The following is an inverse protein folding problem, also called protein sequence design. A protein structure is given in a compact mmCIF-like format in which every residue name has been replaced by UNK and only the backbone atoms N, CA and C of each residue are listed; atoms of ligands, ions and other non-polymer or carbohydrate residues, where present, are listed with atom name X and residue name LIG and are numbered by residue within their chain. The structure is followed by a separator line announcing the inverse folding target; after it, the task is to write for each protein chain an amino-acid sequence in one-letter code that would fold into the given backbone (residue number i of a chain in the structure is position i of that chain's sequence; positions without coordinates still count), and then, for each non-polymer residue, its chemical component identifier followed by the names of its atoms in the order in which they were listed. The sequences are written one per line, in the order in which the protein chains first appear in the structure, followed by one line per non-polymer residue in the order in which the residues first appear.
data_IF_390270681710
#
_entry.id   IF_390270681710
#
_cell.length_a   1.000
_cell.length_b   1.000
_cell.length_c   1.000
_cell.angle_alpha   90.00
_cell.angle_beta   90.00
_cell.angle_gamma   90.00
#
_symmetry.space_group_name_H-M   'P 1'
#
loop_
_entity.id
_entity.type
_entity.pdbx_description
1 polymer ?
#
# COMPACT_ATOMS: atom_id res chain seq x y z
N UNK A 1 3.56 18.78 -9.42
CA UNK A 1 2.74 17.56 -9.72
C UNK A 1 1.31 17.74 -8.97
N UNK A 2 0.09 17.42 -9.29
CA UNK A 2 -1.19 17.47 -8.62
C UNK A 2 -0.86 16.45 -7.71
N UNK A 3 -1.48 16.66 -6.70
CA UNK A 3 -2.07 15.44 -5.65
C UNK A 3 -3.56 15.10 -6.41
N UNK A 4 -3.53 13.70 -6.43
CA UNK A 4 -4.92 13.02 -6.77
C UNK A 4 -5.84 12.42 -5.53
N UNK A 5 -4.78 12.67 -4.12
CA UNK A 5 -5.48 12.08 -3.22
C UNK A 5 -4.67 12.53 -2.01
N UNK A 6 -5.56 14.01 -0.97
CA UNK A 6 -5.21 14.39 -0.30
C UNK A 6 -5.93 13.87 1.12
N UNK A 7 -4.96 13.98 2.10
CA UNK A 7 -5.29 13.24 3.56
C UNK A 7 -5.14 14.31 4.67
N UNK A 8 -6.07 15.03 5.61
CA UNK A 8 -4.91 15.84 5.87
C UNK A 8 -5.83 15.79 7.61
N UNK A 9 -5.29 16.01 8.45
CA UNK A 9 -5.70 15.49 10.18
C UNK A 9 -6.85 14.45 10.41
N UNK A 10 -6.55 13.20 9.45
CA UNK A 10 -7.98 12.41 9.33
C UNK A 10 -7.68 11.65 10.87
N UNK A 11 -8.48 11.75 11.41
CA UNK A 11 -8.56 10.72 12.91
C UNK A 11 -9.95 9.94 13.22
N UNK A 12 -9.76 8.43 13.28
CA UNK A 12 -10.40 7.45 13.55
C UNK A 12 -10.54 6.65 15.34
N UNK A 13 -11.07 6.34 15.87
CA UNK A 13 -10.88 5.23 16.96
C UNK A 13 -11.91 4.05 16.61
N UNK A 14 -11.00 3.24 17.44
CA UNK A 14 -11.90 1.37 17.62
C UNK A 14 -11.55 1.06 18.35
N UNK A 15 -12.39 1.07 19.57
CA UNK A 15 -11.80 0.78 21.16
C UNK A 15 -10.76 1.10 20.86
N UNK A 16 -9.77 0.15 21.39
CA UNK A 16 -8.23 0.65 21.80
C UNK A 16 -7.00 1.09 20.93
N UNK A 17 -7.64 0.95 19.62
CA UNK A 17 -6.95 1.81 18.45
C UNK A 17 -7.21 2.69 18.01
N UNK A 18 -6.47 3.55 17.06
CA UNK A 18 -6.81 4.95 16.92
C UNK A 18 -5.78 5.51 15.71
N UNK A 19 -6.58 6.01 14.80
CA UNK A 19 -5.52 6.81 13.82
C UNK A 19 -5.59 8.33 14.02
N UNK A 20 -4.30 8.47 14.54
CA UNK A 20 -3.98 9.88 14.98
C UNK A 20 -3.24 10.85 13.81
N UNK A 21 -3.78 11.64 13.70
CA UNK A 21 -3.74 12.82 12.92
C UNK A 21 -2.89 12.59 11.48
N UNK A 22 -3.18 11.38 10.57
CA UNK A 22 -2.99 10.82 9.66
C UNK A 22 -3.11 11.78 8.28
N UNK A 23 -1.79 12.65 8.23
CA UNK A 23 -1.79 13.20 7.08
C UNK A 23 -0.91 12.90 5.54
N UNK A 24 -1.36 13.16 4.69
CA UNK A 24 -0.46 12.27 3.26
C UNK A 24 -1.18 13.13 1.90
N UNK A 25 -0.48 12.52 1.27
CA UNK A 25 -0.75 13.13 0.06
C UNK A 25 -0.35 11.80 -1.16
N UNK A 26 -1.17 11.64 -2.38
CA UNK A 26 -0.53 10.87 -3.41
C UNK A 26 -0.71 11.93 -4.89
N UNK A 27 0.63 11.72 -5.10
CA UNK A 27 0.98 12.18 -6.10
C UNK A 27 0.31 11.48 -7.59
N UNK A 28 -0.11 12.22 -8.65
CA UNK A 28 -0.50 11.53 -10.20
C UNK A 28 0.36 11.01 -10.52
N UNK A 29 0.33 9.96 -11.46
CA UNK A 29 1.48 9.26 -11.95
C UNK A 29 2.17 8.07 -11.50
N UNK A 30 1.85 8.10 -10.19
CA UNK A 30 3.08 7.24 -8.76
C UNK A 30 1.76 5.67 -8.55
N UNK A 31 2.72 4.93 -8.72
CA UNK A 31 2.21 3.78 -7.63
C UNK A 31 2.82 4.32 -6.36
N UNK A 32 1.85 4.12 -5.34
CA UNK A 32 2.39 4.56 -3.91
C UNK A 32 1.57 3.24 -3.04
N UNK A 33 2.73 2.41 -2.64
CA UNK A 33 2.75 1.49 -1.66
C UNK A 33 2.48 1.98 -0.24
N UNK A 34 1.46 1.88 0.58
CA UNK A 34 1.25 1.77 2.12
C UNK A 34 1.64 0.45 3.39
N UNK A 35 2.46 0.81 3.59
CA UNK A 35 3.60 -0.03 3.96
C UNK A 35 2.97 -0.18 5.95
N UNK A 36 3.00 -1.13 7.04
CA UNK A 36 3.03 -1.36 8.09
C UNK A 36 3.38 -2.43 8.48
N UNK A 37 2.82 -2.57 9.85
CA UNK A 37 2.93 -4.32 10.26
C UNK A 37 1.60 -4.43 10.34
N UNK A 38 1.03 -5.45 10.67
CA UNK A 38 -0.21 -6.04 10.82
C UNK A 38 -0.41 -5.19 12.36
N UNK A 39 -2.12 -4.30 12.16
CA UNK A 39 -2.63 -3.90 12.98
C UNK A 39 -1.97 -2.23 13.40
N UNK A 40 -1.11 -2.26 12.21
CA UNK A 40 -0.80 -0.56 12.24
C UNK A 40 -1.66 0.66 11.62
N UNK A 41 -2.78 -0.28 11.36
CA UNK A 41 -3.85 0.89 11.05
C UNK A 41 -4.20 1.04 9.35
N UNK A 42 -3.62 0.26 8.11
CA UNK A 42 -3.81 0.72 6.65
C UNK A 42 -4.68 0.12 6.83
N UNK A 43 -5.67 -0.87 6.65
CA UNK A 43 -6.60 -0.79 6.83
C UNK A 43 -8.36 -0.53 7.05
N UNK A 44 -7.85 -0.03 8.31
CA UNK A 44 -8.71 1.02 9.00
C UNK A 44 -8.13 2.53 7.96
N UNK A 45 -7.63 2.83 7.74
CA UNK A 45 -7.02 4.18 6.65
C UNK A 45 -7.81 3.90 5.75
N UNK A 46 -7.44 2.89 4.39
CA UNK A 46 -7.78 2.60 3.50
C UNK A 46 -9.81 2.56 3.61
N UNK A 47 -10.07 1.71 4.90
CA UNK A 47 -11.67 1.94 4.41
C UNK A 47 -11.90 3.04 5.35
N UNK A 48 -11.94 4.04 5.76
CA UNK A 48 -12.02 5.54 6.38
C UNK A 48 -11.91 6.83 4.88
N UNK A 49 -11.19 6.61 4.04
CA UNK A 49 -10.59 7.12 2.70
C UNK A 49 -11.71 6.65 2.09
N UNK A 50 -12.56 5.33 1.82
CA UNK A 50 -13.42 5.00 1.12
C UNK A 50 -14.91 5.46 1.77
N UNK A 51 -15.12 6.00 2.79
CA UNK A 51 -15.89 6.44 3.57
C UNK A 51 -17.01 5.03 4.13
N UNK A 52 -16.24 3.91 4.03
CA UNK A 52 -17.05 2.88 4.52
C UNK A 52 -16.90 2.81 6.11
N UNK A 53 -16.29 3.63 6.40
CA UNK A 53 -16.29 3.85 7.97
C UNK A 53 -16.07 5.00 8.52
N UNK A 54 -16.98 5.61 9.64
CA UNK A 54 -17.00 7.43 9.87
C UNK A 54 -15.26 7.85 10.10
N UNK A 55 -15.06 8.74 9.75
CA UNK A 55 -14.21 9.94 10.42
C UNK A 55 -14.71 10.25 11.82
N UNK A 56 -13.59 10.77 12.86
CA UNK A 56 -14.09 11.44 14.00
C UNK A 56 -13.68 12.99 13.22
N UNK A 57 -12.58 13.68 12.77
CA UNK A 57 -12.22 14.64 12.25
C UNK A 57 -11.27 14.22 10.76
N UNK A 58 -11.09 15.41 10.32
CA UNK A 58 -9.73 15.13 9.09
C UNK A 58 -10.61 15.44 8.07
N UNK A 59 -9.54 16.27 6.79
CA UNK A 59 -10.38 16.21 5.48
C UNK A 59 -9.67 15.34 4.70
N UNK A 60 -10.61 14.62 3.81
CA UNK A 60 -10.46 13.50 2.34
C UNK A 60 -10.67 14.30 1.46
N UNK A 61 -9.66 14.21 -0.03
CA UNK A 61 -10.09 14.88 -0.90
C UNK A 61 -9.37 13.80 -2.43
N UNK A 62 -10.70 13.66 -2.63
CA UNK A 62 -9.65 13.30 -4.75
C UNK A 62 -10.05 13.71 -5.35
N UNK A 63 -9.18 13.77 -6.35
CA UNK A 63 -9.06 15.01 -7.21
C UNK A 63 -9.19 16.34 -7.27
N UNK A 64 -8.84 16.68 -5.97
CA UNK A 64 -9.44 18.08 -5.70
C UNK A 64 -10.95 17.94 -4.87
N UNK A 65 -11.60 17.01 -4.98
CA UNK A 65 -13.23 17.25 -4.58
C UNK A 65 -13.20 16.54 -3.29
N UNK A 66 -13.93 17.07 -2.31
CA UNK A 66 -14.10 16.88 -1.17
C UNK A 66 -14.59 15.47 -0.69
N UNK A 67 -14.64 14.59 -0.40
CA UNK A 67 -15.02 12.95 -0.10
C UNK A 67 -16.82 13.15 0.32
N UNK A 68 -17.06 14.17 1.80
CA UNK A 68 -18.19 14.04 2.43
C UNK A 68 -19.01 14.67 1.51
N UNK A 69 -19.08 15.36 0.48
CA UNK A 69 -19.21 16.45 -0.57
C UNK A 69 -19.85 15.96 -1.45
N UNK A 70 -18.77 14.87 -2.20
CA UNK A 70 -18.99 14.58 -3.46
C UNK A 70 -18.61 13.04 -3.56
N UNK A 71 -19.21 12.34 -2.74
CA UNK A 71 -18.91 10.38 -2.54
C UNK A 71 -19.14 9.93 -3.86
N UNK A 72 -20.26 10.38 -4.71
CA UNK A 72 -20.64 9.58 -5.69
C UNK A 72 -19.62 9.64 -7.00
N UNK A 73 -19.17 10.90 -7.30
CA UNK A 73 -18.36 11.22 -8.36
C UNK A 73 -16.84 10.89 -8.12
N UNK A 74 -16.65 10.92 -6.64
CA UNK A 74 -15.64 10.16 -6.48
C UNK A 74 -15.26 8.57 -6.58
N UNK A 75 -16.59 8.21 -6.50
CA UNK A 75 -16.64 6.35 -6.26
C UNK A 75 -16.96 6.43 -8.33
N UNK A 76 -17.08 6.82 -8.58
CA UNK A 76 -17.29 6.56 -9.51
C UNK A 76 -16.05 6.47 -10.90
N UNK A 77 -14.87 7.23 -10.24
CA UNK A 77 -13.89 7.40 -10.62
C UNK A 77 -12.15 6.40 -9.95
N UNK A 78 -12.89 5.89 -9.33
CA UNK A 78 -12.09 4.99 -8.12
C UNK A 78 -12.33 3.13 -8.53
N UNK A 79 -11.06 2.28 -8.70
CA UNK A 79 -11.07 1.22 -8.90
C UNK A 79 -10.66 0.62 -7.94
N UNK A 80 -11.68 0.10 -6.73
CA UNK A 80 -11.40 -0.44 -5.43
C UNK A 80 -11.54 -1.73 -5.79
N UNK A 81 -10.34 -2.32 -4.56
CA UNK A 81 -9.81 -3.85 -4.17
C UNK A 81 -9.69 -4.10 -3.14
N UNK A 82 -10.69 -4.24 -2.20
CA UNK A 82 -10.43 -4.81 -0.92
C UNK A 82 -10.21 -6.37 -0.41
N UNK A 83 -9.65 -6.81 0.54
CA UNK A 83 -9.19 -7.78 0.82
C UNK A 83 -10.48 -8.58 1.22
N UNK A 84 -11.10 -9.49 0.86
CA UNK A 84 -12.22 -10.51 0.83
C UNK A 84 -13.57 -9.94 0.19
N UNK A 85 -12.98 -8.87 -0.94
CA UNK A 85 -13.80 -8.72 -1.88
C UNK A 85 -15.34 -7.69 -1.88
N UNK A 86 -15.73 -8.53 -0.49
CA UNK A 86 -17.10 -7.69 -0.18
C UNK A 86 -18.29 -8.19 -1.22
N UNK A 87 -18.21 -9.56 -1.75
CA UNK A 87 -19.33 -9.98 -2.57
C UNK A 87 -19.95 -10.49 -2.20
N UNK A 88 -21.33 -10.79 -2.93
CA UNK A 88 -22.88 -11.83 -2.32
C UNK A 88 -22.38 -12.86 -2.93
N UNK A 89 -21.62 -13.78 -1.83
CA UNK A 89 -21.24 -15.41 -1.92
C UNK A 89 -22.35 -16.52 -2.98
N UNK A 90 -23.53 -16.17 -2.64
CA UNK A 90 -24.37 -16.93 -3.46
C UNK A 90 -24.54 -16.55 -4.77
N UNK A 91 -24.10 -15.75 -5.60
CA UNK A 91 -24.10 -15.01 -6.90
C UNK A 91 -23.27 -15.41 -7.45
N UNK A 92 -23.35 -15.95 -9.09
CA UNK A 92 -21.91 -16.08 -10.20
C UNK A 92 -21.62 -14.46 -10.29
N UNK A 93 -20.41 -14.92 -10.96
CA UNK A 93 -19.39 -13.51 -11.42
C UNK A 93 -20.27 -12.47 -12.57
N UNK A 94 -21.18 -13.63 -13.38
CA UNK A 94 -22.22 -12.40 -13.96
C UNK A 94 -23.71 -11.64 -13.53
N UNK A 95 -23.98 -12.38 -12.52
CA UNK A 95 -24.89 -11.73 -11.40
C UNK A 95 -24.15 -10.82 -10.61
N UNK A 96 -23.16 -11.25 -10.02
CA UNK A 96 -22.85 -9.49 -9.32
C UNK A 96 -21.99 -8.62 -10.02
N UNK A 97 -21.74 -9.12 -11.34
CA UNK A 97 -21.55 -7.85 -12.48
C UNK A 97 -22.09 -6.97 -12.97
N UNK A 98 -23.62 -7.37 -12.99
CA UNK A 98 -24.93 -6.42 -13.18
C UNK A 98 -25.05 -5.52 -12.07
N UNK A 99 -24.97 -5.69 -10.68
CA UNK A 99 -25.13 -5.18 -9.73
C UNK A 99 -23.62 -3.99 -9.83
N UNK A 100 -22.95 -4.29 -9.81
CA UNK A 100 -21.00 -3.46 -9.83
C UNK A 100 -21.29 -2.42 -10.67
N UNK A 101 -21.58 -2.99 -11.80
CA UNK A 101 -21.60 -2.07 -13.52
C UNK A 101 -22.84 -1.32 -13.41
N UNK A 102 -23.80 -0.94 -12.64
CA UNK A 102 -24.66 -0.14 -12.64
C UNK A 102 -24.65 0.40 -12.02
N UNK A 103 -24.00 0.88 -10.70
CA UNK A 103 -23.57 1.88 -10.32
C UNK A 103 -22.10 3.20 -10.92
N UNK A 104 -21.89 2.24 -12.07
CA UNK A 104 -20.66 3.44 -12.62
C UNK A 104 -21.43 3.71 -13.87
N UNK A 105 -20.77 4.85 -14.02
CA UNK A 105 -21.16 5.67 -15.30
C UNK A 105 -20.34 5.78 -16.55
N UNK A 106 -19.20 5.29 -16.65
CA UNK A 106 -18.29 4.64 -17.23
C UNK A 106 -17.53 3.45 -17.42
N UNK A 107 -18.92 2.34 -17.30
CA UNK A 107 -18.93 0.95 -17.35
C UNK A 107 -18.54 0.79 -18.99
N UNK A 108 -17.34 -0.60 -19.04
CA UNK A 108 -16.80 -0.90 -20.52
C UNK A 108 -17.34 -2.39 -20.25
N UNK A 109 -18.11 -2.75 -21.17
CA UNK A 109 -18.50 -3.87 -21.23
C UNK A 109 -17.29 -4.74 -21.97
N UNK A 110 -16.98 -4.33 -22.94
CA UNK A 110 -15.56 -4.97 -23.59
C UNK A 110 -14.31 -5.10 -22.86
N UNK A 111 -13.87 -4.33 -21.91
CA UNK A 111 -12.75 -4.47 -20.87
C UNK A 111 -13.62 -5.46 -19.63
N UNK A 112 -14.17 -5.55 -19.25
CA UNK A 112 -14.77 -6.72 -18.23
C UNK A 112 -14.28 -8.07 -18.72
N UNK A 113 -15.35 -8.08 -20.42
CA UNK A 113 -14.94 -9.26 -20.86
C UNK A 113 -13.38 -9.86 -21.32
N UNK A 114 -12.31 -8.54 -21.43
CA UNK A 114 -11.12 -8.67 -21.58
C UNK A 114 -10.61 -9.55 -20.12
N UNK A 115 -11.03 -8.51 -19.17
CA UNK A 115 -10.07 -9.25 -17.98
C UNK A 115 -10.95 -10.63 -17.39
N UNK A 116 -11.98 -10.90 -17.43
CA UNK A 116 -12.38 -12.53 -17.57
C UNK A 116 -12.03 -13.55 -18.49
N UNK A 117 -11.56 -13.04 -19.85
CA UNK A 117 -11.08 -14.11 -20.64
C UNK A 117 -9.27 -14.03 -20.21
N UNK A 118 -8.70 -12.49 -19.92
CA UNK A 118 -7.66 -12.76 -19.73
C UNK A 118 -7.17 -13.78 -18.23
N UNK A 119 -8.07 -13.44 -17.17
CA UNK A 119 -7.89 -14.32 -16.16
C UNK A 119 -8.57 -15.41 -16.12
N UNK A 120 -9.14 -16.23 -16.97
CA UNK A 120 -10.02 -17.72 -17.04
C UNK A 120 -10.82 -17.70 -16.31
N UNK A 121 -11.99 -16.54 -16.19
CA UNK A 121 -12.77 -16.58 -14.95
C UNK A 121 -14.30 -17.12 -15.92
N UNK A 122 -14.83 -17.91 -14.95
CA UNK A 122 -16.43 -18.60 -15.91
C UNK A 122 -17.19 -17.43 -15.37
N UNK A 123 -18.04 -16.58 -16.29
CA UNK A 123 -18.95 -15.59 -15.55
C UNK A 123 -20.40 -16.36 -14.86
N UNK A 124 -20.57 -17.87 -15.08
CA UNK A 124 -21.51 -18.54 -14.47
C UNK A 124 -21.06 -19.14 -13.23
N UNK A 125 -19.66 -19.34 -12.80
CA UNK A 125 -19.18 -19.60 -11.61
C UNK A 125 -19.92 -18.64 -10.58
N UNK A 126 -19.59 -19.70 -9.40
CA UNK A 126 -20.42 -18.58 -7.91
C UNK A 126 -19.18 -18.53 -7.18
N UNK A 127 -19.33 -16.87 -6.86
CA UNK A 127 -18.38 -16.15 -5.96
C UNK A 127 -18.00 -17.78 -4.79
N UNK A 128 -18.49 -18.28 -3.85
CA UNK A 128 -18.04 -18.81 -3.16
C UNK A 128 -16.72 -20.19 -3.52
N UNK A 129 -17.10 -20.39 -4.61
CA UNK A 129 -16.39 -21.65 -4.94
C UNK A 129 -14.77 -20.71 -5.65
N UNK A 130 -14.87 -19.87 -5.60
CA UNK A 130 -13.83 -19.06 -6.35
C UNK A 130 -12.43 -19.59 -5.58
N UNK A 131 -11.31 -19.70 -5.40
CA UNK A 131 -10.22 -19.40 -4.96
C UNK A 131 -9.99 -17.74 -4.01
N UNK A 132 -8.56 -18.07 -2.93
CA UNK A 132 -8.40 -16.35 -2.89
C UNK A 132 -7.86 -15.59 -4.43
N UNK A 133 -7.48 -15.79 -4.88
CA UNK A 133 -6.42 -15.39 -6.18
C UNK A 133 -7.44 -15.22 -7.59
N UNK A 134 -8.69 -16.23 -7.72
CA UNK A 134 -9.46 -16.11 -8.11
C UNK A 134 -10.87 -14.76 -7.34
N UNK A 135 -11.17 -14.79 -6.40
CA UNK A 135 -11.61 -13.37 -6.21
C UNK A 135 -10.93 -12.71 -6.55
N UNK A 136 -9.85 -12.57 -6.18
CA UNK A 136 -9.11 -11.11 -6.46
C UNK A 136 -8.55 -10.45 -7.57
N UNK A 137 -8.53 -12.13 -8.96
CA UNK A 137 -8.13 -11.23 -10.10
C UNK A 137 -9.95 -10.68 -10.73
N UNK A 138 -10.89 -11.10 -10.09
CA UNK A 138 -12.54 -11.10 -10.27
C UNK A 138 -12.70 -9.58 -9.54
N UNK A 139 -12.08 -9.14 -8.44
CA UNK A 139 -11.61 -7.79 -8.28
C UNK A 139 -11.35 -6.87 -9.20
N UNK A 140 -9.98 -7.23 -9.60
CA UNK A 140 -9.59 -6.00 -10.39
C UNK A 140 -10.06 -6.12 -12.17
N UNK A 141 -10.59 -7.44 -12.14
CA UNK A 141 -11.27 -7.33 -13.43
C UNK A 141 -12.47 -5.90 -13.66
N UNK A 142 -13.63 -6.27 -12.59
CA UNK A 142 -14.54 -4.92 -12.10
C UNK A 142 -13.75 -3.73 -11.72
N UNK A 143 -12.77 -3.10 -10.78
CA UNK A 143 -12.20 -2.42 -10.79
C UNK A 143 -11.55 -1.72 -12.30
N UNK A 144 -10.74 -2.43 -13.11
CA UNK A 144 -10.46 -2.17 -14.50
C UNK A 144 -11.44 -1.67 -15.30
N UNK A 145 -12.99 -2.05 -14.80
CA UNK A 145 -13.65 -2.09 -16.35
C UNK A 145 -14.77 -0.70 -16.27
N UNK A 146 -14.32 0.18 -15.71
CA UNK A 146 -15.11 1.48 -15.36
C UNK A 146 -14.48 2.63 -16.05
N UNK A 147 -13.22 2.53 -16.80
CA UNK A 147 -12.38 3.32 -16.63
C UNK A 147 -11.68 4.67 -14.99
N UNK A 148 -11.28 3.20 -14.14
CA UNK A 148 -11.17 4.22 -13.05
C UNK A 148 -9.96 4.96 -12.91
N UNK A 149 -9.70 6.41 -12.39
CA UNK A 149 -8.71 6.85 -12.48
C UNK A 149 -7.19 6.98 -11.28
N UNK A 150 -8.03 5.69 -10.51
CA UNK A 150 -7.02 5.64 -9.33
C UNK A 150 -7.52 4.16 -8.41
N UNK A 151 -6.54 3.46 -8.23
CA UNK A 151 -6.64 2.01 -8.24
C UNK A 151 -6.50 2.06 -6.80
N UNK A 152 -7.29 1.67 -5.84
CA UNK A 152 -7.20 1.50 -4.20
C UNK A 152 -7.65 0.45 -3.77
N UNK A 153 -6.20 -0.21 -2.94
CA UNK A 153 -6.14 -1.97 -2.87
C UNK A 153 -5.53 -2.34 -1.66
N UNK A 154 -6.26 -3.28 -0.68
CA UNK A 154 -6.33 -3.08 0.61
C UNK A 154 -5.49 -5.03 0.63
N UNK A 155 -4.13 -4.95 0.92
CA UNK A 155 -3.44 -6.66 0.63
C UNK A 155 -3.60 -7.48 -0.48
N UNK A 156 -3.66 -6.28 -2.20
CA UNK A 156 -4.01 -7.59 -3.24
C UNK A 156 -2.65 -8.50 -3.42
N UNK A 157 -1.88 -8.55 -2.62
CA UNK A 157 -0.72 -9.51 -3.13
C UNK A 157 -1.07 -10.94 -2.22
N UNK A 158 -1.62 -10.83 -0.93
CA UNK A 158 -1.75 -11.37 0.34
C UNK A 158 -2.01 -12.43 0.07
N UNK A 159 -1.26 -13.65 0.53
CA UNK A 159 -1.63 -15.07 0.14
C UNK A 159 -2.12 -15.36 -1.30
N UNK A 160 -1.49 -14.88 -2.03
CA UNK A 160 -1.28 -15.34 -3.41
C UNK A 160 -0.19 -15.96 -3.85
N UNK A 161 -0.19 -16.77 -4.91
CA UNK A 161 0.90 -17.52 -4.71
C UNK A 161 2.09 -16.58 -5.93
N UNK A 162 3.23 -17.10 -6.26
CA UNK A 162 3.97 -15.89 -6.83
C UNK A 162 3.70 -16.03 -8.36
N UNK A 163 3.44 -16.94 -8.61
CA UNK A 163 3.01 -16.50 -10.51
C UNK A 163 2.01 -15.48 -10.81
N UNK A 164 0.47 -16.43 -10.02
CA UNK A 164 -0.39 -14.99 -10.00
C UNK A 164 -0.43 -13.19 -9.20
N UNK A 165 0.51 -13.01 -8.29
CA UNK A 165 1.35 -12.47 -7.81
C UNK A 165 1.79 -11.19 -8.80
N UNK A 166 2.83 -11.80 -9.52
CA UNK A 166 3.64 -11.59 -10.49
C UNK A 166 3.00 -10.90 -11.80
N UNK A 167 1.98 -11.59 -12.14
CA UNK A 167 0.32 -11.55 -13.15
C UNK A 167 0.07 -9.95 -12.59
N UNK A 168 -0.55 -9.92 -11.48
CA UNK A 168 -1.23 -8.83 -10.77
C UNK A 168 -0.14 -7.47 -11.21
N UNK A 169 1.22 -7.47 -9.95
CA UNK A 169 2.03 -6.31 -10.45
C UNK A 169 2.15 -5.94 -11.82
N UNK A 170 2.53 -7.07 -12.94
CA UNK A 170 2.10 -6.54 -14.11
C UNK A 170 1.59 -5.75 -14.86
N UNK A 171 -0.03 -6.11 -14.57
CA UNK A 171 -1.04 -5.07 -14.64
C UNK A 171 -1.48 -3.84 -14.34
N UNK A 172 -0.61 -3.83 -12.78
CA UNK A 172 -0.87 -2.48 -12.03
C UNK A 172 -0.01 -1.63 -13.16
N UNK A 173 1.41 -2.16 -13.58
CA UNK A 173 2.34 -1.36 -14.36
C UNK A 173 1.35 -1.46 -15.78
N UNK A 174 0.79 -2.10 -16.32
CA UNK A 174 0.33 -2.02 -18.01
C UNK A 174 -1.25 -1.08 -17.53
N UNK A 175 -1.59 -1.03 -16.63
CA UNK A 175 -2.58 0.44 -15.69
C UNK A 175 -2.35 1.43 -15.88
N UNK A 176 -0.94 1.94 -15.38
CA UNK A 176 -0.30 2.98 -15.39
C UNK A 176 -0.08 3.37 -17.05
N UNK A 177 0.56 2.44 -17.40
CA UNK A 177 1.24 2.91 -18.83
C UNK A 177 -0.19 3.12 -19.71
N UNK A 178 -1.21 2.72 -19.71
CA UNK A 178 -2.29 2.75 -20.46
C UNK A 178 -3.27 4.16 -19.83
N UNK A 179 -2.58 5.25 -19.08
CA UNK A 179 -2.89 6.74 -18.70
C UNK A 179 -3.84 6.22 -17.46
N UNK A 180 -4.24 4.74 -16.77
CA UNK A 180 -4.13 5.27 -15.02
C UNK A 180 -3.29 6.54 -14.18
N UNK A 181 -4.03 6.78 -13.44
CA UNK A 181 -3.63 8.36 -12.42
C UNK A 181 -2.90 7.92 -11.39
N UNK A 182 -2.78 6.91 -10.82
CA UNK A 182 -2.61 6.45 -10.02
C UNK A 182 -3.31 5.24 -9.44
N UNK A 183 -2.27 4.42 -8.63
CA UNK A 183 -2.18 3.38 -7.82
C UNK A 183 -1.44 3.39 -6.30
N UNK A 184 -2.50 2.92 -5.59
CA UNK A 184 -2.54 3.14 -4.00
C UNK A 184 -2.63 2.23 -3.29
N UNK A 185 -2.12 1.43 -3.29
CA UNK A 185 -2.44 -0.21 -1.96
C UNK A 185 -1.35 -0.29 -0.61
N UNK A 186 -1.82 -1.17 0.02
CA UNK A 186 -1.77 -1.22 1.40
C UNK A 186 -0.95 -2.89 1.12
N UNK A 187 0.20 -2.94 1.93
CA UNK A 187 1.13 -4.47 2.07
C UNK A 187 1.83 -4.21 3.00
N UNK A 188 1.55 -5.59 3.62
CA UNK A 188 3.31 -6.16 4.80
C UNK A 188 4.30 -6.97 3.82
N UNK A 189 3.85 -7.31 2.71
CA UNK A 189 5.10 -7.83 1.66
C UNK A 189 5.82 -6.67 0.80
N UNK A 190 6.76 -6.24 1.44
CA UNK A 190 7.94 -5.35 0.87
C UNK A 190 8.33 -5.49 -0.65
N UNK A 191 8.55 -6.59 -0.74
CA UNK A 191 9.56 -7.07 -1.98
C UNK A 191 8.40 -6.99 -3.18
N UNK A 192 7.09 -6.74 -3.30
CA UNK A 192 6.38 -6.07 -3.89
C UNK A 192 6.47 -4.93 -4.79
N UNK A 193 6.82 -3.95 -3.42
CA UNK A 193 7.12 -2.83 -3.66
C UNK A 193 8.32 -1.79 -4.40
N UNK A 194 9.15 -3.31 -4.17
CA UNK A 194 10.80 -2.84 -4.68
C UNK A 194 10.71 -3.41 -6.03
N UNK A 195 9.28 -3.20 -6.64
CA UNK A 195 9.64 -3.81 -7.92
C UNK A 195 8.58 -2.63 -8.78
N UNK A 196 7.75 -2.52 -8.16
CA UNK A 196 6.73 -1.32 -8.86
C UNK A 196 6.31 0.31 -8.38
N UNK A 197 6.97 0.46 -6.62
CA UNK A 197 6.90 1.26 -6.44
C UNK A 197 7.64 2.91 -6.61
N UNK A 198 7.12 3.55 -6.85
CA UNK A 198 7.47 5.03 -6.47
C UNK A 198 7.58 5.52 -5.80
N UNK A 199 6.56 5.53 -4.71
CA UNK A 199 6.26 6.35 -3.79
C UNK A 199 6.10 5.39 -2.66
N UNK A 200 6.50 5.67 -1.24
CA UNK A 200 6.22 4.35 -0.02
C UNK A 200 5.62 5.89 0.84
N UNK A 201 4.19 5.12 1.76
CA UNK A 201 4.14 5.85 2.64
C UNK A 201 4.38 4.84 3.86
N UNK A 202 4.83 5.09 5.00
CA UNK A 202 4.52 4.11 6.00
C UNK A 202 3.83 4.65 7.94
N UNK A 203 2.79 3.98 7.71
CA UNK A 203 2.13 4.08 8.74
C UNK A 203 2.52 2.68 9.93
N UNK A 204 2.69 3.96 11.79
CA UNK A 204 3.00 2.89 12.60
C UNK A 204 2.07 2.94 13.78
N UNK A 205 1.28 2.24 14.30
CA UNK A 205 0.54 2.99 15.80
C UNK A 205 -0.48 4.15 15.52
N UNK A 206 -0.93 3.92 14.40
CA UNK A 206 -1.86 4.92 13.60
C UNK A 206 -1.27 6.01 13.22
N UNK A 207 0.07 6.46 13.22
CA UNK A 207 0.27 7.21 12.39
C UNK A 207 1.23 7.23 11.19
N UNK A 208 1.36 8.77 10.13
CA UNK A 208 2.08 8.11 9.57
C UNK A 208 3.83 8.34 10.25
N UNK A 209 4.51 7.92 9.88
CA UNK A 209 6.23 7.64 9.97
C UNK A 209 6.87 8.55 8.84
N UNK A 210 6.65 8.11 7.74
CA UNK A 210 7.11 8.93 6.68
C UNK A 210 6.22 8.78 4.86
N UNK A 211 6.42 9.65 4.32
CA UNK A 211 5.88 9.51 3.01
C UNK A 211 6.84 10.74 1.87
N UNK A 212 7.67 9.44 1.39
CA UNK A 212 9.01 9.65 0.58
C UNK A 212 8.78 8.64 -1.10
N UNK A 213 9.94 9.37 -1.63
CA UNK A 213 9.85 8.62 -3.10
C UNK A 213 11.05 7.07 -2.41
N UNK A 214 10.94 6.19 -3.30
CA UNK A 214 11.54 5.02 -2.87
C UNK A 214 12.60 5.08 -3.33
N UNK A 215 13.46 5.62 -4.17
CA UNK A 215 14.95 5.62 -4.58
C UNK A 215 15.64 6.70 -3.71
N UNK A 216 14.89 8.03 -3.10
CA UNK A 216 15.45 8.92 -2.15
C UNK A 216 15.34 8.16 -0.71
N UNK A 217 14.37 7.20 -0.44
CA UNK A 217 14.33 6.57 0.77
C UNK A 217 15.76 5.68 1.17
N UNK A 218 15.55 4.52 -0.25
CA UNK A 218 16.77 3.54 -0.28
C UNK A 218 18.08 4.21 -0.23
N UNK A 219 18.10 5.84 -0.55
CA UNK A 219 19.72 6.34 -0.88
C UNK A 219 19.94 6.88 0.57
N UNK A 220 19.12 7.58 1.47
CA UNK A 220 19.02 7.76 2.67
C UNK A 220 19.23 6.73 3.93
N UNK A 221 18.69 6.27 4.31
CA UNK A 221 18.95 4.51 4.92
C UNK A 221 20.54 4.06 4.24
N UNK A 222 21.45 2.88 5.37
CA UNK A 222 21.86 2.16 5.09
C UNK A 222 22.18 1.16 6.15
N UNK A 223 22.14 0.20 5.87
CA UNK A 223 22.78 -0.93 6.92
C UNK A 223 23.46 -1.19 7.24
N UNK A 224 24.66 -0.51 8.61
CA UNK A 224 25.58 -0.87 8.76
C UNK A 224 26.22 -2.03 9.18
N UNK A 225 27.44 -3.14 9.60
CA UNK A 225 27.90 -4.27 10.16
C UNK A 225 28.91 -4.45 9.97
N UNK A 226 29.19 -4.61 11.52
CA UNK A 226 30.39 -4.20 12.39
C UNK A 226 30.62 -5.40 13.99
N UNK A 227 32.13 -5.28 14.03
CA UNK A 227 31.72 -5.91 15.61
C UNK A 227 31.38 -5.24 16.69
N UNK A 228 30.72 -6.29 17.60
CA UNK A 228 29.85 -5.54 18.71
C UNK A 228 30.74 -4.57 19.91
N UNK A 229 31.67 -5.37 19.85
CA UNK A 229 32.73 -4.24 21.00
C UNK A 229 33.35 -2.99 20.42
N UNK A 230 33.09 -2.47 19.42
CA UNK A 230 32.65 -1.25 18.94
C UNK A 230 31.65 -0.53 18.75
N UNK A 231 31.08 -1.14 19.30
CA UNK A 231 29.50 0.11 19.56
C UNK A 231 29.16 0.60 20.87
N UNK A 232 29.71 1.80 20.85
CA UNK A 232 29.69 3.03 22.32
C UNK A 232 28.88 3.22 21.88
N UNK A 233 27.91 3.51 23.42
CA UNK A 233 26.63 4.26 24.19
C UNK A 233 26.75 5.00 23.07
N UNK A 234 27.95 6.05 22.60
CA UNK A 234 27.19 7.08 21.85
C UNK A 234 26.95 6.48 20.02
N UNK A 235 27.94 5.98 19.69
CA UNK A 235 27.23 4.98 18.21
C UNK A 235 26.40 4.35 18.07
N UNK A 236 25.81 4.00 19.33
CA UNK A 236 24.42 3.22 19.08
C UNK A 236 23.62 4.10 19.43
N UNK A 237 22.95 5.55 19.28
CA UNK A 237 22.39 6.56 19.68
C UNK A 237 22.29 6.49 17.87
N UNK A 238 22.70 6.40 16.93
CA UNK A 238 23.13 6.98 15.42
C UNK A 238 22.47 6.09 14.69
N UNK A 239 21.78 4.77 15.09
CA UNK A 239 20.91 3.65 14.44
C UNK A 239 19.35 3.74 14.90
N UNK A 240 18.61 3.66 14.14
CA UNK A 240 17.59 3.54 14.35
C UNK A 240 17.16 1.98 15.16
N UNK A 241 17.85 1.25 14.07
CA UNK A 241 17.60 -0.27 14.91
C UNK A 241 18.67 -0.65 15.25
N UNK A 242 18.98 -1.38 16.00
CA UNK A 242 20.41 -2.26 16.13
C UNK A 242 19.78 -4.20 16.65
N UNK A 243 21.07 -5.12 15.74
CA UNK A 243 20.61 -6.81 15.73
C UNK A 243 21.99 -6.95 16.32
N UNK A 244 21.93 -7.61 17.55
CA UNK A 244 23.99 -7.89 18.00
C UNK A 244 23.73 -9.42 17.98
N UNK A 245 24.81 -9.97 17.79
CA UNK A 245 24.91 -11.37 17.58
C UNK A 245 26.09 -11.75 17.89
N UNK A 246 26.79 -13.00 18.41
CA UNK A 246 27.86 -13.32 19.06
C UNK A 246 29.21 -12.90 18.05
N UNK A 247 28.73 -12.89 16.54
CA UNK A 247 29.62 -12.64 15.17
C UNK A 247 29.77 -10.81 15.49
N UNK A 248 29.05 -10.23 15.72
CA UNK A 248 28.95 -8.76 15.42
C UNK A 248 27.57 -8.20 15.26
N UNK A 249 27.33 -7.18 14.80
CA UNK A 249 26.15 -6.06 14.75
C UNK A 249 25.65 -6.13 13.51
N UNK A 250 24.30 -5.70 13.51
CA UNK A 250 23.35 -5.00 12.16
C UNK A 250 22.81 -4.01 12.29
N UNK A 251 23.13 -3.12 11.95
CA UNK A 251 22.37 -1.88 12.48
C UNK A 251 21.62 -0.80 11.10
N UNK A 252 20.49 -0.39 11.38
CA UNK A 252 19.92 0.81 9.77
C UNK A 252 20.45 2.38 10.61
N UNK A 253 20.80 2.81 9.82
CA UNK A 253 21.14 4.38 10.30
C UNK A 253 20.58 5.18 9.09
N UNK A 254 20.60 6.74 9.20
CA UNK A 254 20.64 7.72 8.25
C UNK A 254 21.63 8.37 8.34
N UNK A 255 22.85 8.06 9.33
CA UNK A 255 24.01 8.85 9.65
C UNK A 255 25.05 8.19 9.65
N UNK A 256 25.36 7.83 8.12
CA UNK A 256 26.57 6.96 7.73
C UNK A 256 27.85 7.71 8.24
N UNK A 257 28.10 9.08 7.55
CA UNK A 257 29.42 9.82 7.95
C UNK A 257 29.36 9.62 9.38
N UNK A 258 28.84 9.99 10.35
CA UNK A 258 28.94 9.86 11.80
C UNK A 258 29.28 8.56 12.33
N UNK A 259 28.48 7.75 11.67
CA UNK A 259 29.04 6.02 12.35
C UNK A 259 30.44 6.18 11.90
N UNK A 260 30.57 6.37 10.44
CA UNK A 260 31.99 5.65 10.53
C UNK A 260 33.25 6.86 11.55
N UNK A 261 33.04 7.70 11.72
CA UNK A 261 33.75 8.53 12.81
C UNK A 261 33.70 7.96 13.95
N UNK A 262 32.91 6.88 14.71
CA UNK A 262 33.28 6.39 15.44
C UNK A 262 33.03 4.79 15.47
N UNK A 263 32.91 3.78 14.46
CA UNK A 263 33.65 3.02 14.07
C UNK A 263 34.08 2.70 12.27
N UNK A 264 35.73 3.03 12.54
CA UNK A 264 35.92 2.85 11.30
C UNK A 264 36.14 1.93 10.55
N UNK A 265 36.23 0.52 10.95
CA UNK A 265 35.74 -0.76 10.33
C UNK A 265 34.55 -1.29 10.13
N UNK A 266 33.71 -0.52 9.30
CA UNK A 266 32.45 -1.21 9.06
C UNK A 266 31.93 -1.71 7.64
N UNK A 267 31.06 -2.76 7.28
CA UNK A 267 30.64 -2.79 5.78
C UNK A 267 29.51 -2.23 5.85
N UNK A 268 29.08 -1.53 4.45
CA UNK A 268 27.57 -0.73 4.44
C UNK A 268 27.04 -1.54 3.01
N UNK A 269 25.99 -1.68 3.52
CA UNK A 269 25.17 -2.06 2.39
C UNK A 269 23.84 -1.20 1.95
N UNK A 270 23.50 -1.57 0.78
CA UNK A 270 22.06 -0.66 0.85
C UNK A 270 21.04 -1.87 1.23
N UNK A 271 20.01 -0.93 1.69
CA UNK A 271 18.69 -1.53 2.77
C UNK A 271 18.00 -1.62 1.74
N UNK A 272 17.09 -2.80 1.70
CA UNK A 272 15.81 -3.12 1.36
C UNK A 272 14.67 -2.23 2.06
N UNK A 273 13.25 -2.36 1.44
CA UNK A 273 12.45 -1.60 2.16
C UNK A 273 11.82 -2.33 3.22
N UNK A 274 12.39 -3.46 3.26
CA UNK A 274 11.67 -4.58 4.72
C UNK A 274 12.95 -4.17 5.62
N UNK A 275 13.91 -3.71 5.65
CA UNK A 275 15.04 -3.05 6.65
C UNK A 275 14.81 -1.68 7.19
N UNK A 276 14.06 -1.28 6.50
CA UNK A 276 14.16 0.86 6.86
C UNK A 276 12.20 0.42 7.44
N UNK A 277 11.59 -0.69 7.00
CA UNK A 277 9.95 -0.69 7.74
C UNK A 277 10.84 -0.93 9.08
N UNK A 278 11.58 -2.48 9.43
CA UNK A 278 11.55 -3.02 10.55
C UNK A 278 12.47 -1.81 11.73
N UNK A 279 13.25 -1.22 11.24
CA UNK A 279 14.04 -0.02 11.66
C UNK A 279 13.18 1.10 12.31
N UNK A 280 11.84 1.31 11.60
CA UNK A 280 11.23 2.18 12.04
C UNK A 280 10.00 1.74 13.02
N UNK A 281 10.28 0.78 12.75
CA UNK A 281 8.99 -0.31 13.77
C UNK A 281 9.47 0.09 15.40
N UNK A 282 8.61 0.49 16.38
CA UNK A 282 8.67 0.79 17.56
C UNK A 282 9.57 1.77 18.14
N UNK A 283 10.33 2.59 17.23
CA UNK A 283 11.17 3.98 17.43
C UNK A 283 10.25 5.21 18.47
N UNK A 284 9.33 4.82 19.46
CA UNK A 284 9.87 5.55 20.76
C UNK A 284 10.40 5.21 21.54
N UNK A 285 11.85 5.82 21.76
CA UNK A 285 12.73 5.93 22.86
C UNK A 285 12.64 6.49 23.83
#
# INVERSE_FOLDING_TARGET
MNDILTVSGLNKSYGDFSLKDVTFSLPEGCITGFIGVNGAGKTTTLRTLLGLTNKLSGKIQFFGLDMDKNEREIKDRIGIVLDGGGFYEELSLGEMKVIISSAYTSWSEQDFKRYMDMFSLDPKQKINSLSKGMRMKYALALALSHNAELLIMDEPTSGLDPLVRGQLLKILTEYMENGGKGVFFSTHITSDLDKIADMLIMIDNGRIVFREEKDTLLDTYRIVKGDSGALTTDARKLFLSISETDFGFTGITKQISEVRSYIPNIMVERPMIEDIMLGNIGGEK
#
